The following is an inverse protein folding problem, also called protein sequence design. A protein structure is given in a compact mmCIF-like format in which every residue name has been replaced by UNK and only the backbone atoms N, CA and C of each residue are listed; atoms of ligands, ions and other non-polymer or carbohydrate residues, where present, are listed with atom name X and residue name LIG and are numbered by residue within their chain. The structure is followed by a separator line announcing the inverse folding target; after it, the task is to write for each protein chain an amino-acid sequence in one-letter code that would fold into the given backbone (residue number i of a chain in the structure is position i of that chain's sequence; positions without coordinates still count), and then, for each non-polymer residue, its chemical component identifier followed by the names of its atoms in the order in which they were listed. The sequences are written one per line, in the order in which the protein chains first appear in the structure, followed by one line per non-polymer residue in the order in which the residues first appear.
data_IF_058191090708
#
_entry.id   IF_058191090708
#
_cell.length_a   1.000
_cell.length_b   1.000
_cell.length_c   1.000
_cell.angle_alpha   90.00
_cell.angle_beta   90.00
_cell.angle_gamma   90.00
#
_symmetry.space_group_name_H-M   'P 1'
#
loop_
_entity.id
_entity.type
_entity.pdbx_description
1 polymer ?
#
# COMPACT_ATOMS: atom_id res chain seq x y z
N UNK A 1 19.93 12.61 -23.77
CA UNK A 1 18.48 12.52 -24.05
C UNK A 1 17.14 12.53 -23.10
N UNK A 2 16.39 13.98 -22.92
CA UNK A 2 15.53 14.68 -22.19
C UNK A 2 14.32 13.30 -22.05
N UNK A 3 14.41 12.46 -20.70
CA UNK A 3 13.55 12.06 -21.17
C UNK A 3 12.41 12.41 -20.08
N UNK A 4 11.11 13.32 -20.56
CA UNK A 4 9.78 13.59 -19.54
C UNK A 4 9.51 12.46 -18.52
N UNK A 5 10.16 12.68 -17.60
CA UNK A 5 9.72 11.73 -16.10
C UNK A 5 8.50 12.43 -15.77
N UNK A 6 7.21 11.63 -16.00
CA UNK A 6 5.76 11.68 -15.98
C UNK A 6 6.03 11.95 -14.32
N UNK A 7 5.02 12.70 -13.51
CA UNK A 7 4.75 12.61 -12.15
C UNK A 7 5.07 11.35 -11.62
N UNK A 8 5.44 11.34 -10.57
CA UNK A 8 6.11 10.08 -9.68
C UNK A 8 4.86 9.92 -9.56
N UNK A 9 3.99 8.23 -9.78
CA UNK A 9 3.22 8.08 -9.62
C UNK A 9 2.68 7.55 -8.06
N UNK A 10 1.87 8.54 -7.52
CA UNK A 10 1.18 8.10 -5.73
C UNK A 10 2.53 8.47 -4.96
N UNK A 11 2.70 7.69 -3.38
CA UNK A 11 3.82 7.70 -2.79
C UNK A 11 5.02 6.84 -2.55
N UNK A 12 5.74 7.17 -2.33
CA UNK A 12 6.92 6.25 -1.95
C UNK A 12 6.03 4.98 -0.63
N UNK A 13 6.58 3.89 -1.08
CA UNK A 13 6.30 2.24 0.28
C UNK A 13 7.12 2.51 0.35
N UNK A 14 7.10 2.11 1.86
CA UNK A 14 8.47 1.37 2.88
C UNK A 14 8.16 0.20 2.95
N UNK A 15 9.32 -0.41 3.05
CA UNK A 15 9.42 -1.79 3.55
C UNK A 15 10.03 -2.33 4.84
N UNK A 16 9.34 -3.29 5.56
CA UNK A 16 10.10 -3.77 6.80
C UNK A 16 10.17 -5.13 6.58
N UNK A 17 11.09 -5.26 8.06
CA UNK A 17 11.41 -7.15 7.77
C UNK A 17 9.80 -7.58 7.99
N UNK A 18 10.05 -9.32 6.75
CA UNK A 18 9.06 -9.91 6.77
C UNK A 18 9.21 -11.10 8.11
N UNK A 19 10.35 -11.28 8.91
CA UNK A 19 10.47 -11.74 10.17
C UNK A 19 9.79 -10.94 11.21
N UNK A 20 9.00 -10.16 10.84
CA UNK A 20 8.42 -9.38 12.53
C UNK A 20 6.92 -9.35 11.92
N UNK A 21 6.47 -9.74 13.25
CA UNK A 21 4.59 -10.40 13.30
C UNK A 21 3.44 -8.81 13.03
N UNK A 22 4.06 -7.77 12.02
CA UNK A 22 2.95 -6.72 11.68
C UNK A 22 1.68 -6.88 12.20
N UNK A 23 1.05 -6.10 12.50
CA UNK A 23 -0.30 -5.47 12.34
C UNK A 23 -0.72 -5.03 11.29
N UNK A 24 -0.92 -5.49 10.52
CA UNK A 24 -1.85 -4.40 9.12
C UNK A 24 -3.05 -3.87 9.33
N UNK A 25 -3.38 -2.55 8.62
CA UNK A 25 -4.49 -1.58 8.64
C UNK A 25 -4.40 -1.81 7.13
N UNK A 26 -5.90 -2.11 6.52
CA UNK A 26 -6.10 -2.11 5.12
C UNK A 26 -7.12 -1.52 4.66
N UNK A 27 -7.16 -0.25 4.06
CA UNK A 27 -7.81 0.19 3.21
C UNK A 27 -8.19 0.52 1.59
N UNK A 28 -9.18 0.24 1.00
CA UNK A 28 -9.45 1.07 -0.53
C UNK A 28 -9.24 2.85 -0.42
N UNK A 29 -8.43 3.03 -1.48
CA UNK A 29 -8.18 4.58 -1.27
C UNK A 29 -9.40 5.01 -2.36
N UNK A 30 -10.33 5.90 -2.28
CA UNK A 30 -11.14 6.46 -3.52
C UNK A 30 -10.44 6.82 -3.94
N UNK A 31 -10.73 7.01 -5.76
CA UNK A 31 -9.75 6.84 -6.81
C UNK A 31 -10.78 8.00 -7.54
N UNK A 32 -10.64 8.97 -8.43
CA UNK A 32 -11.77 9.17 -9.23
C UNK A 32 -11.70 8.70 -11.08
N UNK A 33 -12.55 8.93 -11.81
CA UNK A 33 -12.12 7.90 -13.38
C UNK A 33 -10.82 8.45 -13.77
N UNK A 34 -10.64 9.80 -13.21
CA UNK A 34 -9.37 10.83 -13.67
C UNK A 34 -7.68 9.85 -13.19
N UNK A 35 -8.15 9.25 -12.03
CA UNK A 35 -6.93 8.61 -11.40
C UNK A 35 -6.45 9.06 -10.57
N UNK A 36 -7.18 9.97 -10.03
CA UNK A 36 -6.62 11.23 -8.32
C UNK A 36 -7.37 10.68 -7.40
N UNK A 37 -6.71 10.60 -6.70
CA UNK A 37 -7.29 10.62 -5.08
C UNK A 37 -7.94 12.04 -4.46
N UNK A 38 -8.57 12.06 -3.68
CA UNK A 38 -9.08 13.06 -2.79
C UNK A 38 -8.25 14.78 -2.36
N UNK A 39 -6.74 14.13 -2.46
CA UNK A 39 -5.63 14.94 -2.25
C UNK A 39 -4.80 15.65 -3.24
N UNK A 40 -5.52 14.69 -4.97
CA UNK A 40 -5.12 15.14 -5.39
C UNK A 40 -3.92 14.84 -6.49
N UNK A 41 -3.33 13.39 -6.06
CA UNK A 41 -2.22 12.78 -6.60
C UNK A 41 -2.55 12.15 -7.34
N UNK A 42 -1.90 11.74 -8.26
CA UNK A 42 -1.87 10.71 -9.59
C UNK A 42 -1.79 9.43 -9.31
N UNK A 43 -3.07 8.35 -9.12
CA UNK A 43 -2.36 6.70 -9.19
C UNK A 43 -2.92 5.85 -10.48
N UNK A 44 -2.91 6.69 -11.60
CA UNK A 44 -3.53 6.25 -12.84
C UNK A 44 -4.74 5.38 -12.43
N UNK A 45 -5.50 4.68 -13.62
CA UNK A 45 -6.44 3.82 -13.64
C UNK A 45 -6.26 2.55 -13.92
N UNK A 46 -7.46 2.20 -13.72
CA UNK A 46 -7.34 0.49 -12.98
C UNK A 46 -8.25 -0.38 -12.17
N UNK A 47 -7.22 -1.81 -11.70
CA UNK A 47 -7.71 -2.02 -10.61
C UNK A 47 -7.96 -1.52 -9.34
N UNK A 48 -8.96 -1.10 -8.24
CA UNK A 48 -9.08 -0.65 -7.20
C UNK A 48 -7.82 -0.42 -6.21
N UNK A 49 -7.30 0.52 -6.03
CA UNK A 49 -5.77 1.11 -5.44
C UNK A 49 -6.44 0.66 -3.77
N UNK A 50 -4.73 0.01 -2.87
CA UNK A 50 -5.39 -0.21 -1.30
C UNK A 50 -4.00 0.43 -1.22
N UNK A 51 -4.22 1.13 0.27
CA UNK A 51 -3.43 1.69 1.17
C UNK A 51 -3.43 0.28 2.41
N UNK A 52 -1.89 0.15 2.56
CA UNK A 52 -1.70 -0.59 3.77
C UNK A 52 -0.46 0.15 4.79
N UNK A 53 -0.87 -0.23 5.94
CA UNK A 53 0.01 0.64 7.10
C UNK A 53 0.13 -0.52 8.05
N UNK A 54 1.46 -0.92 8.74
CA UNK A 54 1.74 -1.53 9.96
C UNK A 54 2.03 -1.10 11.34
N UNK A 55 1.44 -1.85 12.35
CA UNK A 55 2.18 -1.60 13.39
C UNK A 55 3.05 -2.76 14.07
N UNK A 56 4.23 -2.31 14.40
CA UNK A 56 5.06 -3.67 14.87
C UNK A 56 4.72 -2.98 16.34
N UNK A 57 5.24 -4.62 16.91
CA UNK A 57 5.72 -5.16 18.85
C UNK A 57 6.47 -3.76 19.70
N UNK A 58 7.26 -2.86 18.59
CA UNK A 58 8.56 -2.45 19.41
C UNK A 58 8.33 -0.94 18.46
N UNK A 59 7.36 -0.21 17.66
CA UNK A 59 7.00 1.40 17.27
C UNK A 59 8.33 1.69 17.02
N UNK A 60 8.91 0.49 16.16
CA UNK A 60 10.70 1.22 15.69
C UNK A 60 10.27 1.79 14.28
N UNK A 61 11.45 2.44 13.64
CA UNK A 61 11.05 3.54 12.29
C UNK A 61 10.87 2.57 10.97
N UNK A 62 10.72 1.49 11.51
CA UNK A 62 10.19 0.64 10.16
C UNK A 62 9.20 -0.06 9.58
N UNK A 63 8.19 0.34 10.21
CA UNK A 63 6.72 -0.12 9.97
C UNK A 63 6.61 0.25 8.58
N UNK A 64 6.20 -0.87 8.13
CA UNK A 64 5.72 -1.03 6.51
C UNK A 64 4.55 -0.32 5.92
N UNK A 65 4.40 0.64 5.16
CA UNK A 65 3.78 1.11 4.57
C UNK A 65 3.72 1.10 3.16
N UNK A 66 2.28 1.48 2.47
CA UNK A 66 2.47 1.61 0.90
C UNK A 66 1.25 1.57 0.19
N UNK A 67 0.82 1.45 -1.41
CA UNK A 67 -0.11 1.33 -1.80
C UNK A 67 0.30 0.74 -2.77
N UNK A 68 -0.66 -0.22 -3.44
CA UNK A 68 -0.98 -1.26 -4.56
C UNK A 68 -2.45 -1.58 -4.46
N UNK A 69 -2.19 -2.40 -6.05
CA UNK A 69 -3.81 -2.47 -6.77
C UNK A 69 -3.67 -3.85 -6.66
N UNK A 70 -5.31 -4.51 -6.24
CA UNK A 70 -5.76 -5.58 -6.11
C UNK A 70 -7.00 -5.18 -6.70
N UNK A 71 -7.50 -6.52 -7.22
CA UNK A 71 -9.03 -6.72 -7.88
C UNK A 71 -9.70 -6.26 -6.60
N UNK A 72 -10.04 -7.12 -5.21
CA UNK A 72 -10.87 -6.74 -4.18
C UNK A 72 -10.06 -6.59 -3.06
N UNK A 73 -10.47 -6.74 -1.55
CA UNK A 73 -10.14 -6.59 -0.21
C UNK A 73 -9.60 -8.32 0.09
N UNK A 74 -9.58 -9.02 -0.39
CA UNK A 74 -9.54 -10.64 -0.02
C UNK A 74 -8.08 -10.88 -0.94
N UNK A 75 -8.34 -10.46 -2.23
CA UNK A 75 -6.24 -10.30 -2.47
C UNK A 75 -5.75 -9.69 -2.36
N UNK A 76 -6.36 -8.44 -1.80
CA UNK A 76 -5.23 -7.77 -1.28
C UNK A 76 -4.41 -7.84 0.30
N UNK A 77 -5.48 -8.87 0.92
CA UNK A 77 -4.67 -9.52 2.18
C UNK A 77 -3.89 -10.94 2.02
N UNK A 78 -3.99 -11.28 0.46
CA UNK A 78 -3.46 -12.13 0.46
C UNK A 78 -1.85 -12.39 -0.16
N UNK A 79 -2.19 -10.84 -1.13
CA UNK A 79 -0.61 -10.13 -1.44
C UNK A 79 0.09 -10.02 -0.16
N UNK A 80 -0.38 -9.31 0.84
CA UNK A 80 0.25 -8.98 1.93
C UNK A 80 0.64 -10.11 3.16
N UNK A 81 0.26 -11.22 2.73
CA UNK A 81 0.25 -12.22 3.90
C UNK A 81 1.37 -13.00 2.97
N UNK A 82 1.28 -13.03 1.63
CA UNK A 82 2.69 -13.86 1.04
C UNK A 82 4.08 -13.15 1.40
N UNK A 83 4.02 -11.26 1.27
CA UNK A 83 4.98 -10.36 1.46
C UNK A 83 5.48 -10.56 3.18
N UNK A 84 4.21 -10.68 4.14
CA UNK A 84 4.40 -10.67 5.45
C UNK A 84 3.89 -11.75 5.78
N UNK A 85 4.21 -12.91 5.89
CA UNK A 85 3.91 -14.09 6.38
C UNK A 85 3.58 -14.38 7.88
N UNK A 86 4.14 -13.50 8.73
CA UNK A 86 4.21 -13.68 10.20
C UNK A 86 3.19 -12.45 10.43
N UNK A 87 2.43 -11.46 9.36
CA UNK A 87 1.90 -10.43 9.33
C UNK A 87 0.30 -11.28 9.60
N UNK A 88 -0.49 -10.00 10.53
CA UNK A 88 -1.62 -10.02 10.93
C UNK A 88 -2.76 -9.00 10.31
N UNK A 89 -3.71 -9.21 10.59
CA UNK A 89 -4.63 -7.92 9.80
C UNK A 89 -5.25 -7.55 11.58
N UNK A 90 -5.55 -6.27 11.65
CA UNK A 90 -6.50 -5.74 12.44
C UNK A 90 -7.70 -6.51 12.77
N UNK A 91 -8.48 -6.95 13.50
CA UNK A 91 -9.56 -7.52 13.32
C UNK A 91 -10.95 -6.52 12.94
#
# INVERSE_FOLDING_TARGET
MTGKVGARLGRPSREGSAAVPWRFSLGRVPINCDGYDRSGTYWGIGAPLYRYAAEGPDSESDEPEGYFRAANRDTAKAELRSRYPLGRFFR
#
